data_IF_174934110894
#
_entry.id   IF_174934110894
#
_cell.length_a   1.000
_cell.length_b   1.000
_cell.length_c   1.000
_cell.angle_alpha   90.00
_cell.angle_beta   90.00
_cell.angle_gamma   90.00
#
_symmetry.space_group_name_H-M   'P 1'
#
loop_
_entity.id
_entity.type
_entity.pdbx_description
1 polymer ?
#
# COMPACT_ATOMS: atom_id res chain seq x y z
N UNK A 1 -13.10 -23.01 57.56
CA UNK A 1 -11.94 -23.63 56.69
C UNK A 1 -12.07 -24.01 55.85
N UNK A 2 -11.45 -23.79 54.57
CA UNK A 2 -10.26 -23.61 53.79
C UNK A 2 -10.47 -22.26 52.58
N UNK A 3 -9.66 -21.52 52.86
CA UNK A 3 -9.68 -20.07 51.58
C UNK A 3 -9.77 -20.14 49.77
N UNK A 4 -10.49 -19.31 49.54
CA UNK A 4 -10.48 -19.10 47.95
C UNK A 4 -8.81 -18.82 47.66
N UNK A 5 -8.14 -19.38 46.97
CA UNK A 5 -6.67 -19.10 46.39
C UNK A 5 -6.77 -18.27 44.82
N UNK A 6 -6.80 -17.26 44.77
CA UNK A 6 -6.45 -16.20 43.48
C UNK A 6 -4.99 -16.53 43.01
N UNK A 7 -5.26 -16.67 41.53
CA UNK A 7 -4.11 -16.84 41.17
C UNK A 7 -3.53 -15.66 40.44
N UNK A 8 -3.18 -14.90 40.55
CA UNK A 8 -2.73 -12.90 39.83
C UNK A 8 -1.07 -14.07 39.45
N UNK A 9 -1.53 -13.66 37.97
CA UNK A 9 -0.41 -13.68 36.98
C UNK A 9 0.80 -12.35 37.50
N UNK A 10 2.08 -13.15 37.63
CA UNK A 10 2.64 -12.07 38.36
C UNK A 10 3.11 -11.45 36.45
N UNK A 11 3.30 -10.29 36.19
CA UNK A 11 3.81 -9.35 35.03
C UNK A 11 5.69 -9.58 35.75
N UNK A 12 6.51 -9.86 34.99
CA UNK A 12 7.90 -9.73 35.69
C UNK A 12 8.05 -7.98 34.40
N UNK A 13 9.00 -7.18 34.54
CA UNK A 13 9.59 -6.45 33.64
C UNK A 13 10.37 -6.50 32.89
N UNK A 14 10.87 -6.72 31.78
CA UNK A 14 11.89 -6.75 30.32
C UNK A 14 12.41 -5.15 30.73
N UNK A 15 14.00 -5.91 31.28
CA UNK A 15 14.79 -4.65 31.43
C UNK A 15 15.06 -4.13 29.74
N UNK A 16 15.58 -2.45 29.88
CA UNK A 16 16.25 -1.92 28.53
C UNK A 16 17.55 -1.37 28.65
N UNK A 17 18.65 -1.94 27.51
CA UNK A 17 19.93 -2.11 27.30
C UNK A 17 20.01 -0.35 27.39
N UNK A 18 21.41 0.39 28.17
CA UNK A 18 21.48 1.78 27.97
C UNK A 18 22.23 2.01 26.93
N UNK A 19 22.00 2.79 25.78
CA UNK A 19 22.71 3.60 24.70
C UNK A 19 22.97 4.98 24.55
N UNK A 20 23.93 5.37 25.00
CA UNK A 20 24.28 6.82 25.30
C UNK A 20 24.60 6.85 23.53
N UNK A 21 23.98 7.86 22.84
CA UNK A 21 24.79 8.89 22.11
C UNK A 21 23.92 9.86 21.90
N UNK A 22 24.79 11.48 21.92
CA UNK A 22 24.27 12.55 22.24
C UNK A 22 24.94 13.07 20.48
N UNK A 23 23.62 13.31 19.59
CA UNK A 23 23.89 13.81 18.45
C UNK A 23 24.05 15.00 18.52
N UNK A 24 24.96 15.97 18.72
CA UNK A 24 25.51 17.10 18.50
C UNK A 24 25.78 17.99 17.02
N UNK A 25 24.93 18.59 16.44
CA UNK A 25 25.15 19.45 15.49
C UNK A 25 26.69 20.43 14.94
N UNK A 26 27.26 20.56 14.25
CA UNK A 26 28.39 21.21 14.25
C UNK A 26 27.95 22.48 13.73
N UNK A 27 28.68 23.53 14.68
CA UNK A 27 28.31 24.98 14.33
C UNK A 27 30.15 25.97 13.22
N UNK A 28 29.76 27.10 13.02
CA UNK A 28 30.67 27.06 11.91
C UNK A 28 31.90 27.58 12.38
N UNK A 29 32.71 27.46 11.21
CA UNK A 29 33.67 28.57 10.64
C UNK A 29 35.21 28.52 11.57
N UNK A 30 36.21 28.48 10.53
CA UNK A 30 37.69 28.53 10.48
C UNK A 30 38.53 28.32 8.96
N UNK A 31 37.97 29.57 7.97
CA UNK A 31 39.10 30.27 8.04
C UNK A 31 40.63 29.58 7.27
N UNK A 32 40.89 29.63 6.11
CA UNK A 32 41.99 30.51 5.29
C UNK A 32 43.13 29.09 4.71
N UNK A 33 43.82 29.21 3.76
CA UNK A 33 44.55 30.32 2.91
C UNK A 33 44.69 29.47 1.71
N UNK A 34 45.22 30.09 0.18
CA UNK A 34 45.87 29.45 -1.12
C UNK A 34 46.08 28.11 -1.75
N UNK A 35 45.61 28.48 -2.95
CA UNK A 35 45.95 27.61 -3.58
C UNK A 35 47.50 27.39 -4.37
N UNK A 36 47.35 26.56 -5.41
CA UNK A 36 47.12 26.21 -6.94
C UNK A 36 46.27 25.00 -7.44
N UNK A 37 45.63 24.70 -8.61
CA UNK A 37 45.15 23.57 -9.41
C UNK A 37 46.86 23.26 -9.97
N UNK A 38 46.36 22.01 -10.54
CA UNK A 38 46.93 21.46 -11.84
C UNK A 38 45.63 20.40 -12.68
N UNK A 39 45.53 20.81 -13.59
CA UNK A 39 44.39 19.93 -14.39
C UNK A 39 45.69 18.99 -14.91
N UNK A 40 44.46 17.79 -15.01
CA UNK A 40 44.46 16.33 -16.40
C UNK A 40 44.55 15.26 -14.97
N UNK A 41 43.42 14.03 -15.42
CA UNK A 41 42.63 14.17 -16.52
C UNK A 41 41.43 13.70 -16.62
N UNK A 42 40.97 13.60 -18.02
CA UNK A 42 39.54 13.17 -18.19
C UNK A 42 39.24 11.78 -17.99
N UNK A 43 38.50 11.12 -16.74
CA UNK A 43 38.38 9.58 -17.25
C UNK A 43 36.78 9.65 -17.26
N UNK A 44 36.74 9.80 -18.46
CA UNK A 44 35.35 9.30 -18.77
C UNK A 44 35.29 7.87 -18.98
N UNK A 45 34.24 7.54 -17.68
CA UNK A 45 34.11 6.31 -18.11
C UNK A 45 32.69 6.72 -18.04
N UNK A 46 32.19 6.57 -19.25
CA UNK A 46 31.01 5.73 -19.83
C UNK A 46 30.71 4.83 -18.95
N UNK A 47 29.75 5.26 -18.21
CA UNK A 47 28.56 4.28 -17.37
C UNK A 47 27.94 4.03 -17.89
N UNK A 48 27.92 2.61 -19.15
CA UNK A 48 26.36 2.54 -19.09
C UNK A 48 25.12 1.86 -18.23
N UNK A 49 24.58 3.01 -18.37
CA UNK A 49 23.13 3.47 -17.86
C UNK A 49 22.70 2.48 -18.51
N UNK A 50 22.59 0.99 -17.42
CA UNK A 50 21.82 -0.02 -18.34
C UNK A 50 20.34 0.22 -17.78
N UNK A 51 19.68 1.22 -18.25
CA UNK A 51 18.25 2.04 -18.13
C UNK A 51 17.55 0.84 -18.07
N UNK A 52 16.59 0.01 -16.84
CA UNK A 52 16.02 -0.77 -16.82
C UNK A 52 14.22 -0.10 -17.27
N UNK A 53 14.45 1.06 -17.63
CA UNK A 53 13.54 2.16 -17.94
C UNK A 53 12.17 1.84 -19.21
N UNK A 54 12.60 0.49 -20.10
CA UNK A 54 11.94 0.60 -21.08
C UNK A 54 10.97 -1.17 -20.50
N UNK A 55 10.77 -1.65 -19.62
CA UNK A 55 10.14 -3.02 -19.25
C UNK A 55 8.89 -2.83 -18.92
N UNK A 56 8.37 -1.52 -18.42
CA UNK A 56 7.06 -0.85 -18.14
C UNK A 56 6.03 -0.24 -19.69
N UNK A 57 7.18 0.20 -20.52
CA UNK A 57 6.69 1.16 -21.76
C UNK A 57 6.53 -0.21 -22.85
N UNK A 58 6.05 -1.06 -22.31
CA UNK A 58 5.11 -2.16 -23.36
C UNK A 58 3.66 -1.48 -24.15
N UNK A 59 4.00 -1.54 -25.00
CA UNK A 59 2.45 -1.31 -25.51
C UNK A 59 1.33 -2.66 -24.82
N UNK A 60 0.58 -1.75 -24.17
CA UNK A 60 -0.49 -2.46 -23.68
C UNK A 60 -1.34 -2.22 -24.74
N UNK A 61 -1.40 -2.91 -25.97
CA UNK A 61 -2.85 -3.40 -26.65
C UNK A 61 -4.04 -3.36 -26.29
N UNK A 62 -4.51 -2.23 -27.01
CA UNK A 62 -6.65 -2.41 -26.27
C UNK A 62 -6.89 -3.49 -27.28
N UNK A 63 -6.45 -4.78 -26.15
CA UNK A 63 -7.54 -6.09 -26.14
C UNK A 63 -8.69 -5.90 -26.24
N UNK A 64 -9.48 -6.27 -27.49
CA UNK A 64 -11.05 -6.37 -27.65
C UNK A 64 -11.14 -7.58 -26.60
N UNK A 65 -12.21 -7.32 -26.16
CA UNK A 65 -13.02 -8.33 -25.12
C UNK A 65 -12.44 -9.64 -25.92
N UNK A 66 -12.35 -10.93 -25.80
CA UNK A 66 -12.07 -12.30 -26.38
C UNK A 66 -13.55 -12.40 -26.66
N UNK A 67 -13.68 -13.05 -27.96
CA UNK A 67 -15.33 -13.19 -27.84
C UNK A 67 -15.94 -14.42 -27.43
N UNK A 68 -14.64 -15.08 -26.43
CA UNK A 68 -15.20 -16.72 -25.48
C UNK A 68 -15.39 -15.77 -24.34
N UNK A 69 -15.22 -15.03 -23.52
CA UNK A 69 -15.86 -13.68 -22.70
C UNK A 69 -17.72 -13.58 -23.02
N UNK A 70 -17.72 -14.31 -23.33
CA UNK A 70 -19.69 -14.06 -22.97
C UNK A 70 -20.22 -14.52 -21.78
N UNK A 71 -19.30 -15.08 -21.19
CA UNK A 71 -19.46 -15.96 -19.47
C UNK A 71 -18.84 -14.69 -18.62
N UNK A 72 -18.58 -13.19 -18.90
CA UNK A 72 -17.71 -12.85 -18.13
C UNK A 72 -18.52 -12.31 -16.68
N UNK A 73 -18.44 -12.54 -15.63
CA UNK A 73 -19.38 -12.42 -14.66
C UNK A 73 -19.12 -11.48 -13.65
N UNK A 74 -20.03 -10.78 -12.70
CA UNK A 74 -19.71 -9.82 -11.99
C UNK A 74 -19.93 -10.10 -10.91
N UNK A 75 -18.97 -10.43 -9.87
CA UNK A 75 -19.18 -10.62 -8.36
C UNK A 75 -19.96 -9.33 -7.72
N UNK A 76 -21.39 -9.08 -7.22
CA UNK A 76 -21.49 -8.36 -6.45
C UNK A 76 -21.42 -8.37 -4.38
N UNK A 77 -20.68 -7.47 -4.28
CA UNK A 77 -20.21 -7.89 -3.24
C UNK A 77 -20.37 -6.46 -2.27
N UNK A 78 -21.14 -6.40 -0.88
CA UNK A 78 -21.63 -5.45 -0.23
C UNK A 78 -19.51 -5.19 0.65
N UNK A 79 -19.29 -6.25 0.69
CA UNK A 79 -17.89 -6.59 1.58
C UNK A 79 -17.17 -5.16 1.45
N UNK A 80 -16.46 -4.63 2.17
CA UNK A 80 -14.89 -3.81 1.90
C UNK A 80 -14.07 -4.43 1.94
N UNK A 81 -12.70 -4.26 1.00
CA UNK A 81 -11.45 -5.21 1.09
C UNK A 81 -11.04 -5.35 2.63
N UNK A 82 -10.32 -6.27 3.02
CA UNK A 82 -9.23 -6.39 4.20
C UNK A 82 -7.88 -5.66 3.82
N UNK A 83 -8.00 -6.26 2.31
CA UNK A 83 -6.59 -5.63 2.08
C UNK A 83 -6.23 -3.91 2.04
N UNK A 84 -6.24 -3.43 2.99
CA UNK A 84 -6.39 -2.34 3.24
C UNK A 84 -4.89 -1.26 3.37
N UNK A 85 -3.87 -2.12 3.28
CA UNK A 85 -2.17 -1.21 2.96
C UNK A 85 -1.82 -1.03 1.98
N UNK A 86 -2.77 -1.59 0.82
CA UNK A 86 -2.50 -0.74 -0.73
C UNK A 86 -3.96 -0.12 -0.76
N UNK A 87 -3.64 1.25 -2.43
CA UNK A 87 -5.27 1.97 -2.12
C UNK A 87 -5.68 0.85 -3.48
N UNK A 88 -6.84 1.05 -2.81
CA UNK A 88 -8.58 0.25 -3.76
C UNK A 88 -8.63 1.24 -4.50
N UNK A 89 -9.42 1.21 -5.49
CA UNK A 89 -10.02 2.27 -6.81
C UNK A 89 -11.52 2.73 -6.25
N UNK A 90 -12.54 2.16 -5.28
CA UNK A 90 -13.24 1.90 -4.82
C UNK A 90 -13.40 1.08 -3.34
N UNK A 91 -14.51 1.58 -2.22
CA UNK A 91 -14.34 0.92 -1.65
C UNK A 91 -15.19 -0.42 -1.19
N UNK A 92 -15.57 -0.87 -2.94
CA UNK A 92 -16.17 -1.75 -3.06
C UNK A 92 -15.43 -3.01 -3.94
N UNK A 93 -14.42 -2.28 -4.23
CA UNK A 93 -13.23 -3.40 -5.15
C UNK A 93 -12.19 -4.62 -3.77
N UNK A 94 -12.53 -5.56 -4.11
CA UNK A 94 -12.01 -6.82 -3.81
C UNK A 94 -10.79 -6.69 -4.10
N UNK A 95 -9.81 -7.25 -3.33
CA UNK A 95 -7.85 -7.79 -3.83
C UNK A 95 -8.41 -8.96 -4.82
N UNK A 96 -7.70 -9.59 -5.75
CA UNK A 96 -7.61 -10.57 -6.64
C UNK A 96 -7.68 -11.88 -6.03
N UNK A 97 -7.31 -11.88 -4.59
CA UNK A 97 -7.38 -13.03 -3.67
C UNK A 97 -8.70 -12.92 -3.29
N UNK A 98 -9.06 -12.53 -2.74
CA UNK A 98 -10.48 -11.98 -2.19
C UNK A 98 -11.54 -12.14 -3.11
N UNK A 99 -11.59 -11.80 -4.47
CA UNK A 99 -12.78 -11.81 -5.41
C UNK A 99 -12.18 -13.63 -5.72
N UNK A 100 -11.36 -14.27 -5.96
CA UNK A 100 -11.27 -15.70 -5.80
C UNK A 100 -11.55 -16.27 -4.72
N UNK A 101 -11.34 -16.02 -3.05
CA UNK A 101 -11.97 -17.31 -2.42
C UNK A 101 -13.79 -16.88 -2.10
N UNK A 102 -13.98 -15.35 -2.84
CA UNK A 102 -15.32 -15.73 -2.89
C UNK A 102 -16.08 -16.45 -4.05
N UNK A 103 -15.41 -16.32 -4.99
CA UNK A 103 -15.80 -16.78 -6.23
C UNK A 103 -15.72 -18.69 -5.69
N UNK A 104 -14.73 -18.87 -5.53
CA UNK A 104 -14.72 -20.51 -4.98
C UNK A 104 -15.48 -21.06 -4.02
N UNK A 105 -15.89 -19.83 -3.07
CA UNK A 105 -16.72 -20.31 -1.95
C UNK A 105 -18.63 -20.42 -2.42
N UNK A 106 -18.45 -19.75 -3.23
CA UNK A 106 -19.89 -19.70 -3.69
C UNK A 106 -20.25 -21.45 -4.82
N UNK A 107 -18.99 -21.48 -6.00
CA UNK A 107 -19.13 -22.63 -6.51
C UNK A 107 -18.88 -24.14 -6.01
N UNK A 108 -18.30 -23.96 -4.96
CA UNK A 108 -18.07 -24.95 -3.90
C UNK A 108 -19.16 -25.59 -2.82
N UNK A 109 -19.82 -23.89 -2.69
CA UNK A 109 -20.72 -23.65 -1.79
C UNK A 109 -20.15 -24.16 -0.12
N UNK A 110 -18.95 -23.82 0.21
CA UNK A 110 -17.97 -23.93 1.00
C UNK A 110 -17.75 -22.49 2.00
N UNK A 111 -17.86 -21.97 2.53
CA UNK A 111 -17.51 -20.86 3.37
C UNK A 111 -16.28 -20.87 3.75
N UNK A 112 -15.79 -22.53 4.64
CA UNK A 112 -14.41 -21.97 4.72
C UNK A 112 -13.62 -21.85 4.34
N UNK A 113 -13.62 -22.41 2.48
CA UNK A 113 -12.78 -21.96 1.76
C UNK A 113 -12.17 -20.23 1.99
N UNK A 114 -13.22 -19.38 1.72
CA UNK A 114 -13.08 -17.79 2.04
C UNK A 114 -11.97 -17.63 3.36
N UNK A 115 -12.50 -18.36 4.35
CA UNK A 115 -11.59 -17.77 5.93
C UNK A 115 -10.44 -18.59 5.66
N UNK A 116 -10.11 -19.65 5.14
CA UNK A 116 -8.68 -20.30 4.77
C UNK A 116 -7.54 -19.44 4.20
N UNK A 117 -8.45 -19.09 2.75
CA UNK A 117 -7.69 -18.07 1.78
C UNK A 117 -7.30 -16.72 2.36
N UNK A 118 -8.19 -16.64 3.04
CA UNK A 118 -7.74 -14.44 3.33
C UNK A 118 -7.40 -15.02 5.09
N UNK A 119 -7.07 -16.12 5.55
CA UNK A 119 -6.59 -15.71 7.22
C UNK A 119 -5.08 -15.59 7.07
N UNK A 120 -4.34 -15.95 5.71
CA UNK A 120 -2.71 -15.29 5.99
C UNK A 120 -2.75 -14.02 5.14
N UNK A 121 -4.02 -13.47 4.29
CA UNK A 121 -3.86 -11.88 4.10
C UNK A 121 -3.98 -11.01 5.08
N UNK A 122 -4.70 -11.88 6.13
CA UNK A 122 -5.07 -11.12 7.56
C UNK A 122 -3.36 -10.60 8.61
N UNK A 123 -3.20 -12.04 8.86
CA UNK A 123 -2.48 -12.04 9.04
C UNK A 123 -0.73 -11.40 8.89
N UNK A 124 -0.44 -11.23 7.61
CA UNK A 124 0.11 -10.27 6.49
C UNK A 124 -0.17 -8.60 7.00
N UNK A 125 -1.79 -8.40 6.46
CA UNK A 125 -1.78 -6.80 6.75
C UNK A 125 -1.85 -6.86 8.18
N UNK A 126 -2.02 -7.30 9.40
CA UNK A 126 -1.90 -6.90 10.75
C UNK A 126 -0.19 -6.82 11.29
N UNK A 127 0.39 -7.54 10.80
CA UNK A 127 2.30 -7.91 11.05
C UNK A 127 2.79 -6.31 9.94
N UNK A 128 1.99 -5.91 9.02
CA UNK A 128 2.63 -4.90 8.04
C UNK A 128 2.20 -3.86 9.34
N UNK A 129 0.74 -3.71 9.65
CA UNK A 129 0.27 -2.03 10.20
C UNK A 129 1.16 -2.49 11.66
N UNK A 130 1.35 -3.03 12.15
CA UNK A 130 1.90 -3.53 13.36
C UNK A 130 3.58 -2.65 13.20
N UNK A 131 3.76 -3.01 12.41
CA UNK A 131 5.34 -2.30 11.79
C UNK A 131 5.39 -0.95 10.67
N UNK A 132 4.12 -0.56 10.81
CA UNK A 132 4.14 1.00 10.61
C UNK A 132 3.53 1.14 8.98
N UNK A 133 2.68 0.12 8.39
CA UNK A 133 2.27 0.35 6.99
C UNK A 133 0.81 0.88 7.68
N UNK A 134 0.66 1.55 6.57
CA UNK A 134 -0.91 2.33 7.07
C UNK A 134 -1.90 2.04 6.10
N UNK A 135 -3.13 2.27 7.06
CA UNK A 135 -4.41 2.02 6.40
C UNK A 135 -4.80 3.19 4.90
N UNK A 136 -4.86 2.53 3.99
CA UNK A 136 -4.98 3.05 2.58
C UNK A 136 -6.11 3.13 2.33
N UNK A 137 -7.02 4.47 2.52
CA UNK A 137 -8.42 4.90 2.04
C UNK A 137 -8.73 4.71 0.97
N UNK A 138 -9.69 4.23 -0.03
CA UNK A 138 -10.16 4.67 -1.43
C UNK A 138 -9.98 5.81 -1.82
N UNK A 139 -9.56 6.21 -2.87
CA UNK A 139 -9.61 7.69 -3.95
C UNK A 139 -10.71 8.28 -3.08
N UNK A 140 -11.98 7.46 -3.89
CA UNK A 140 -13.34 7.58 -3.78
C UNK A 140 -14.00 8.06 -2.18
N UNK A 141 -13.51 7.34 -1.18
CA UNK A 141 -13.97 7.54 0.50
C UNK A 141 -13.10 9.46 0.77
N UNK A 142 -11.61 9.20 0.12
CA UNK A 142 -10.56 10.40 0.49
C UNK A 142 -11.64 11.77 -0.29
N UNK A 143 -12.04 11.65 -1.49
CA UNK A 143 -13.18 12.77 -2.34
C UNK A 143 -14.41 12.63 -1.33
N UNK A 144 -15.19 11.91 -1.05
CA UNK A 144 -16.22 12.39 -0.35
C UNK A 144 -16.40 12.94 0.87
N UNK A 145 -15.33 12.62 1.43
CA UNK A 145 -15.09 13.35 2.69
C UNK A 145 -14.26 14.64 2.86
N UNK A 146 -13.46 15.06 1.86
CA UNK A 146 -12.88 16.51 1.54
C UNK A 146 -11.33 15.83 2.41
N UNK A 147 -11.13 15.12 2.27
CA UNK A 147 -9.89 14.65 3.04
C UNK A 147 -8.82 14.06 1.90
N UNK A 148 -9.07 14.58 0.53
CA UNK A 148 -8.36 14.20 -0.38
C UNK A 148 -7.08 15.28 -0.75
N UNK A 149 -6.06 15.35 -0.39
CA UNK A 149 -4.52 16.31 -0.35
C UNK A 149 -4.35 16.15 -1.50
N UNK A 150 -4.77 16.38 -2.86
CA UNK A 150 -4.10 16.75 -3.71
C UNK A 150 -5.05 17.96 -4.66
N UNK A 151 -4.80 18.79 -5.18
CA UNK A 151 -5.74 20.05 -5.93
C UNK A 151 -6.14 19.09 -6.95
N UNK A 152 -7.85 19.41 -7.67
CA UNK A 152 -8.11 19.08 -8.83
C UNK A 152 -7.61 19.44 -9.72
N UNK A 153 -7.14 18.44 -10.48
CA UNK A 153 -6.93 18.58 -11.88
C UNK A 153 -7.41 19.25 -13.11
N UNK A 154 -6.79 20.19 -13.77
CA UNK A 154 -7.04 21.04 -14.73
C UNK A 154 -7.77 20.29 -16.03
N UNK A 155 -6.87 19.19 -16.49
CA UNK A 155 -7.24 18.49 -17.36
C UNK A 155 -9.02 17.88 -17.26
N UNK A 156 -9.89 18.43 -18.03
CA UNK A 156 -11.30 17.80 -18.55
C UNK A 156 -11.81 16.48 -18.36
N UNK A 157 -10.72 15.97 -18.74
CA UNK A 157 -11.12 13.91 -18.99
C UNK A 157 -10.84 13.41 -17.28
N UNK A 158 -9.58 13.89 -16.61
CA UNK A 158 -9.09 13.90 -15.15
C UNK A 158 -9.89 14.27 -14.17
N UNK A 159 -10.50 15.26 -14.97
CA UNK A 159 -11.86 16.09 -13.65
C UNK A 159 -12.91 15.75 -13.71
N UNK A 160 -13.60 14.52 -15.01
CA UNK A 160 -15.02 13.81 -15.18
C UNK A 160 -14.51 12.84 -14.56
N UNK A 161 -13.23 12.26 -14.52
CA UNK A 161 -13.13 10.84 -13.49
C UNK A 161 -12.96 10.55 -12.16
N UNK A 162 -12.60 12.14 -11.89
CA UNK A 162 -12.87 12.53 -10.42
C UNK A 162 -14.41 13.09 -9.80
N UNK A 163 -15.50 13.49 -10.72
CA UNK A 163 -16.47 13.70 -10.64
C UNK A 163 -16.92 12.29 -10.46
N UNK A 164 -17.08 11.59 -11.24
CA UNK A 164 -17.55 10.29 -11.50
C UNK A 164 -17.13 9.47 -9.72
N UNK A 165 -16.15 9.50 -9.45
CA UNK A 165 -15.92 8.66 -7.73
C UNK A 165 -16.61 9.38 -7.31
N UNK A 166 -17.16 10.57 -7.02
CA UNK A 166 -17.75 11.52 -6.12
C UNK A 166 -19.45 11.17 -6.04
N UNK A 167 -19.67 11.23 -7.18
CA UNK A 167 -21.04 10.33 -7.61
C UNK A 167 -21.61 9.67 -7.71
N UNK A 168 -20.33 8.38 -6.95
CA UNK A 168 -20.89 7.02 -6.94
C UNK A 168 -21.56 6.68 -6.05
N UNK A 169 -22.84 7.28 -5.40
CA UNK A 169 -23.50 6.88 -4.45
C UNK A 169 -24.84 6.77 -4.68
N UNK A 170 -25.45 6.23 -6.28
CA UNK A 170 -26.26 5.76 -6.41
C UNK A 170 -26.76 5.21 -7.32
N UNK A 171 -26.40 3.88 -6.75
CA UNK A 171 -27.16 2.50 -7.04
C UNK A 171 -27.12 1.67 -5.96
#
# INVERSE_FOLDING_TARGET
MESQKEARILQEPVARPPGASRSQTPNAKERQEGGPVPATAALGAEADDDSADGLWELPVEPAKRRPECSRCVQLKTSISSQYVIRMQPTNRCLSTLECAAVALSILEKNNYIQETLLRPLQALCSFQLQHGAQIRLSKEHLLKNGLYPKPMPKNKRKLRKMELLMNSVKI
#
